data_IF_578313297521
#
_entry.id   IF_578313297521
#
_cell.length_a   1.000
_cell.length_b   1.000
_cell.length_c   1.000
_cell.angle_alpha   90.00
_cell.angle_beta   90.00
_cell.angle_gamma   90.00
#
_symmetry.space_group_name_H-M   'P 1'
#
loop_
_entity.id
_entity.type
_entity.pdbx_description
1 polymer ?
#
# COMPACT_ATOMS: atom_id res chain seq x y z
N UNK A 1 -7.81 4.37 -6.64
CA UNK A 1 -7.38 4.89 -5.35
C UNK A 1 -5.78 5.32 -4.62
N UNK A 2 -5.69 6.25 -3.96
CA UNK A 2 -4.06 6.97 -3.34
C UNK A 2 -4.41 7.31 -1.97
N UNK A 3 -3.12 7.26 -1.71
CA UNK A 3 -3.38 7.65 -0.06
C UNK A 3 -1.75 8.27 -0.34
N UNK A 4 -1.13 9.11 0.97
CA UNK A 4 -0.11 9.83 1.79
C UNK A 4 0.26 9.24 2.57
N UNK A 5 1.44 8.60 3.03
CA UNK A 5 1.95 8.26 4.27
C UNK A 5 3.24 8.81 3.84
N UNK A 6 4.03 8.80 5.05
CA UNK A 6 5.92 9.01 4.98
C UNK A 6 5.85 9.89 3.63
N UNK A 7 5.22 10.41 3.50
CA UNK A 7 5.70 11.76 2.21
C UNK A 7 5.46 10.92 0.79
N UNK A 8 4.87 9.50 0.77
CA UNK A 8 5.16 8.97 -0.34
C UNK A 8 3.49 8.70 -1.11
N UNK A 9 3.52 8.91 -2.40
CA UNK A 9 2.18 8.44 -2.40
C UNK A 9 2.12 7.26 -2.74
N UNK A 10 0.94 6.34 -2.58
CA UNK A 10 1.14 4.79 -2.76
C UNK A 10 -0.58 4.72 -3.73
N UNK A 11 -0.35 3.91 -4.61
CA UNK A 11 -1.59 3.73 -5.46
C UNK A 11 -1.92 2.47 -4.87
N UNK A 12 -3.27 2.62 -4.93
CA UNK A 12 -4.21 1.20 -4.39
C UNK A 12 -5.10 0.55 -6.26
N UNK A 13 -4.92 -0.78 -6.04
CA UNK A 13 -5.68 -1.41 -7.18
C UNK A 13 -6.76 -2.50 -6.15
N UNK A 14 -8.14 -2.30 -6.90
CA UNK A 14 -8.53 -3.86 -6.00
C UNK A 14 -8.96 -5.10 -7.39
N UNK A 15 -8.63 -6.26 -6.98
CA UNK A 15 -8.58 -7.49 -8.00
C UNK A 15 -9.39 -8.65 -7.32
N UNK A 16 -10.40 -8.65 -7.71
CA UNK A 16 -11.53 -9.33 -7.03
C UNK A 16 -11.38 -9.52 -5.56
N UNK A 17 -11.00 -10.57 -4.67
CA UNK A 17 -11.09 -9.94 -3.53
C UNK A 17 -10.23 -9.45 -2.95
N UNK A 18 -8.98 -9.23 -3.33
CA UNK A 18 -7.59 -8.67 -2.97
C UNK A 18 -7.32 -7.04 -3.22
N UNK A 19 -6.70 -6.62 -2.67
CA UNK A 19 -6.23 -5.22 -2.74
C UNK A 19 -4.67 -5.17 -2.85
N UNK A 20 -4.25 -4.15 -3.85
CA UNK A 20 -3.04 -4.34 -4.36
C UNK A 20 -2.29 -2.90 -4.07
N UNK A 21 -1.51 -2.56 -3.29
CA UNK A 21 -1.16 -1.08 -3.02
C UNK A 21 0.38 -1.63 -3.78
N UNK A 22 0.96 -0.35 -4.41
CA UNK A 22 2.13 -0.07 -4.94
C UNK A 22 2.62 1.40 -4.63
N UNK A 23 3.98 1.71 -4.43
CA UNK A 23 4.84 2.66 -4.49
C UNK A 23 6.18 2.94 -4.82
N UNK A 24 6.90 3.73 -4.93
CA UNK A 24 7.79 3.25 -5.39
C UNK A 24 9.04 4.63 -4.38
N UNK A 25 9.92 4.47 -4.21
CA UNK A 25 11.03 4.97 -3.30
C UNK A 25 12.17 4.84 -3.71
N UNK A 26 13.07 5.73 -3.99
CA UNK A 26 14.53 5.77 -4.53
C UNK A 26 15.15 4.79 -5.63
N UNK A 27 14.12 5.01 -6.74
CA UNK A 27 14.14 3.43 -7.64
C UNK A 27 13.54 2.21 -7.35
N UNK A 28 13.45 2.39 -6.27
CA UNK A 28 12.49 0.92 -6.03
C UNK A 28 11.15 0.35 -5.95
N UNK A 29 10.48 0.21 -6.43
CA UNK A 29 9.38 -0.39 -6.50
C UNK A 29 9.31 -1.74 -5.48
N UNK A 30 7.95 -0.92 -4.94
CA UNK A 30 7.10 -1.80 -3.12
C UNK A 30 5.94 -2.06 -3.77
N UNK A 31 5.48 -3.23 -3.24
CA UNK A 31 4.10 -3.92 -3.61
C UNK A 31 3.58 -4.74 -2.40
N UNK A 32 2.36 -4.41 -1.74
CA UNK A 32 1.88 -5.27 -0.94
C UNK A 32 0.52 -5.67 -1.07
N UNK A 33 -0.30 -6.99 -1.33
CA UNK A 33 -1.32 -7.44 -1.86
C UNK A 33 -1.94 -8.62 -0.93
N UNK A 34 -3.17 -8.95 -0.96
CA UNK A 34 -3.42 -9.75 -0.14
C UNK A 34 -5.28 -10.06 -0.07
N UNK A 35 -5.75 -10.57 0.54
CA UNK A 35 -7.26 -10.75 0.45
C UNK A 35 -7.71 -10.03 1.97
N UNK A 36 -7.23 -8.59 2.10
CA UNK A 36 -7.88 -8.11 3.27
C UNK A 36 -8.58 -7.38 3.11
N UNK A 37 -9.42 -6.49 4.18
CA UNK A 37 -9.82 -5.16 3.66
C UNK A 37 -9.00 -3.70 2.84
N UNK A 38 -9.86 -2.70 2.54
CA UNK A 38 -8.76 -1.81 2.59
C UNK A 38 -8.38 -1.11 3.64
N UNK A 39 -9.24 -1.20 4.82
CA UNK A 39 -8.55 -0.61 6.10
C UNK A 39 -7.17 -1.23 6.33
N UNK A 40 -7.75 -2.31 6.49
CA UNK A 40 -6.18 -3.06 6.77
C UNK A 40 -5.45 -3.23 6.17
N UNK A 41 -5.28 -2.93 4.72
CA UNK A 41 -3.69 -3.37 4.28
C UNK A 41 -3.22 -1.51 3.77
N UNK A 42 -4.20 -0.77 4.25
CA UNK A 42 -3.26 0.34 4.21
C UNK A 42 -2.80 0.31 5.88
N UNK A 43 -3.33 -0.17 6.70
CA UNK A 43 -2.71 -0.24 8.23
C UNK A 43 -1.26 -0.91 8.08
N UNK A 44 -1.21 -2.43 7.62
CA UNK A 44 -0.27 -2.92 7.08
C UNK A 44 1.13 -1.87 6.56
N UNK A 45 0.68 -1.25 5.53
CA UNK A 45 1.41 -0.28 4.32
C UNK A 45 2.13 0.53 5.49
N UNK A 46 1.32 1.35 6.37
CA UNK A 46 1.58 2.18 7.49
C UNK A 46 2.24 1.76 8.32
N UNK A 47 2.36 0.84 8.99
CA UNK A 47 3.44 -0.29 9.73
C UNK A 47 4.55 -0.44 9.10
N UNK A 48 5.18 -0.63 8.21
CA UNK A 48 6.16 -0.25 7.39
C UNK A 48 6.75 0.21 7.81
N UNK A 49 5.96 1.66 7.87
CA UNK A 49 7.43 2.74 7.72
C UNK A 49 7.54 2.97 9.51
N UNK A 50 6.77 2.17 10.26
CA UNK A 50 6.99 2.06 12.06
C UNK A 50 8.50 1.10 12.77
N UNK A 51 9.02 2.01 13.29
CA UNK A 51 10.07 1.23 14.06
C UNK A 51 9.88 0.73 14.95
#
# INVERSE_FOLDING_TARGET
QEFYTNEVRHYIFSNNANYVVVWYYEDTEFMVSGPVSLETIKKIVVSMYSE
#
